data_IF_036673881449
#
_entry.id   IF_036673881449
#
_cell.length_a   1.000
_cell.length_b   1.000
_cell.length_c   1.000
_cell.angle_alpha   90.00
_cell.angle_beta   90.00
_cell.angle_gamma   90.00
#
_symmetry.space_group_name_H-M   'P 1'
#
loop_
_entity.id
_entity.type
_entity.pdbx_description
1 polymer ?
#
# COMPACT_ATOMS: atom_id res chain seq x y z
N UNK A 1 26.72 36.89 17.00
CA UNK A 1 24.94 36.73 17.22
C UNK A 1 24.76 34.99 16.55
N UNK A 2 24.50 34.89 17.29
CA UNK A 2 24.35 33.16 17.27
C UNK A 2 23.09 33.05 16.04
N UNK A 3 23.09 31.98 15.18
CA UNK A 3 21.84 31.66 14.70
C UNK A 3 22.23 29.97 14.61
N UNK A 4 21.44 29.26 15.75
CA UNK A 4 21.93 27.78 15.22
C UNK A 4 20.93 27.26 14.70
N UNK A 5 21.27 26.77 13.54
CA UNK A 5 20.63 25.85 12.62
C UNK A 5 20.95 24.45 13.17
N UNK A 6 19.72 23.74 13.80
CA UNK A 6 19.92 22.61 13.97
C UNK A 6 19.61 21.86 12.76
N UNK A 7 20.55 20.81 12.55
CA UNK A 7 20.29 20.32 11.23
C UNK A 7 20.31 19.02 11.97
N UNK A 8 19.05 18.52 12.18
CA UNK A 8 18.65 17.17 12.83
C UNK A 8 19.35 16.31 12.31
N UNK A 9 20.13 15.38 12.41
CA UNK A 9 21.53 14.25 11.61
C UNK A 9 20.44 13.04 11.37
N UNK A 10 19.25 13.17 10.59
CA UNK A 10 18.88 12.16 10.21
C UNK A 10 19.80 11.22 9.12
N UNK A 11 20.32 10.74 9.21
CA UNK A 11 21.43 9.64 8.46
C UNK A 11 20.05 9.39 7.35
N UNK A 12 20.58 9.73 6.07
CA UNK A 12 19.91 9.33 4.78
C UNK A 12 20.38 8.13 4.69
N UNK A 13 19.65 6.80 5.31
CA UNK A 13 20.04 5.62 5.73
C UNK A 13 19.50 4.66 3.84
N UNK A 14 20.54 5.14 2.85
CA UNK A 14 20.01 4.54 1.33
C UNK A 14 19.19 3.42 1.59
N UNK A 15 18.35 3.04 0.57
CA UNK A 15 17.14 2.42 0.68
C UNK A 15 17.99 1.21 0.24
N UNK A 16 18.37 -0.17 1.31
CA UNK A 16 19.24 -1.31 0.83
C UNK A 16 18.40 -1.65 0.23
N UNK A 17 18.55 -1.77 -1.33
CA UNK A 17 18.12 -2.75 -2.25
C UNK A 17 18.39 -3.98 -2.26
N UNK A 18 17.36 -4.76 -1.81
CA UNK A 18 16.94 -5.87 -1.12
C UNK A 18 17.02 -6.37 -2.66
N UNK A 19 17.15 -6.98 -3.36
CA UNK A 19 16.91 -7.80 -4.70
C UNK A 19 17.40 -9.47 -4.94
N UNK A 20 16.31 -9.61 -4.84
CA UNK A 20 16.31 -11.18 -4.72
C UNK A 20 15.66 -11.59 -5.63
N UNK A 21 15.94 -12.31 -7.13
CA UNK A 21 15.20 -12.71 -8.04
C UNK A 21 14.17 -14.23 -7.48
N UNK A 22 14.36 -14.41 -6.65
CA UNK A 22 13.72 -15.28 -6.03
C UNK A 22 11.70 -14.82 -5.62
N UNK A 23 12.04 -13.49 -5.18
CA UNK A 23 10.97 -12.82 -4.88
C UNK A 23 10.36 -11.81 -5.51
N UNK A 24 11.27 -11.00 -6.61
CA UNK A 24 10.89 -10.55 -7.94
C UNK A 24 10.12 -11.56 -9.01
N UNK A 25 10.55 -13.13 -9.20
CA UNK A 25 10.01 -13.92 -10.00
C UNK A 25 8.38 -14.18 -9.58
N UNK A 26 8.64 -14.63 -7.86
CA UNK A 26 7.27 -14.96 -7.19
C UNK A 26 6.59 -13.92 -7.29
N UNK A 27 6.98 -12.28 -7.26
CA UNK A 27 5.97 -11.02 -7.43
C UNK A 27 5.35 -11.26 -8.62
N UNK A 28 6.18 -11.67 -9.98
CA UNK A 28 5.76 -11.71 -11.23
C UNK A 28 4.68 -12.68 -11.17
N UNK A 29 4.74 -13.68 -10.54
CA UNK A 29 3.99 -15.31 -10.85
C UNK A 29 2.47 -14.59 -10.10
N UNK A 30 2.58 -14.39 -9.08
CA UNK A 30 1.49 -13.62 -8.47
C UNK A 30 0.54 -12.93 -8.85
N UNK A 31 1.20 -11.39 -9.46
CA UNK A 31 0.78 -10.70 -10.39
C UNK A 31 -0.40 -10.98 -11.57
N UNK A 32 0.41 -11.94 -12.24
CA UNK A 32 -0.63 -12.32 -13.21
C UNK A 32 -1.86 -13.17 -12.62
N UNK A 33 -2.09 -13.79 -11.38
CA UNK A 33 -2.95 -14.55 -11.31
C UNK A 33 -4.03 -13.51 -10.84
N UNK A 34 -5.53 -13.73 -11.81
CA UNK A 34 -6.33 -12.50 -11.27
C UNK A 34 -7.30 -12.80 -9.88
N UNK A 35 -8.19 -11.75 -8.94
CA UNK A 35 -8.44 -12.03 -8.08
C UNK A 35 -9.98 -11.67 -8.36
N UNK A 36 -10.99 -13.02 -8.00
CA UNK A 36 -12.36 -12.58 -8.39
C UNK A 36 -12.83 -11.61 -7.58
N UNK A 37 -12.82 -10.44 -7.52
CA UNK A 37 -13.22 -9.22 -7.05
C UNK A 37 -14.87 -9.09 -6.61
N UNK A 38 -15.39 -9.11 -8.03
CA UNK A 38 -17.03 -9.23 -8.01
C UNK A 38 -17.43 -10.41 -7.21
N UNK A 39 -17.34 -11.66 -7.30
CA UNK A 39 -17.09 -12.86 -6.22
C UNK A 39 -17.48 -12.19 -4.48
N UNK A 40 -16.42 -11.32 -3.64
CA UNK A 40 -16.48 -10.83 -2.90
C UNK A 40 -17.22 -9.55 -2.76
N UNK A 41 -17.97 -8.49 -3.99
CA UNK A 41 -19.24 -7.87 -4.03
C UNK A 41 -20.11 -8.63 -3.73
N UNK A 42 -20.73 -9.82 -4.82
CA UNK A 42 -21.94 -10.37 -4.59
C UNK A 42 -22.08 -11.26 -3.40
N UNK A 43 -21.19 -11.51 -2.64
CA UNK A 43 -20.80 -12.17 -0.61
C UNK A 43 -21.19 -11.29 -0.01
N UNK A 44 -21.15 -10.23 -0.46
CA UNK A 44 -21.19 -9.01 0.49
C UNK A 44 -19.85 -8.52 1.68
N UNK A 45 -18.25 -8.86 0.93
CA UNK A 45 -17.43 -9.09 1.74
C UNK A 45 -16.78 -7.52 1.61
N UNK A 46 -17.11 -7.05 0.32
CA UNK A 46 -16.91 -5.39 -0.10
C UNK A 46 -17.80 -4.83 -0.80
N UNK A 47 -17.40 -3.18 -0.68
CA UNK A 47 -19.03 -2.87 -1.19
C UNK A 47 -18.77 -2.70 -2.35
N UNK A 48 -19.76 -2.06 -3.15
CA UNK A 48 -20.02 -1.49 -4.76
C UNK A 48 -18.52 -0.51 -5.24
N UNK A 49 -18.59 0.25 -3.61
CA UNK A 49 -17.72 1.74 -3.75
C UNK A 49 -16.17 1.06 -3.85
N UNK A 50 -15.82 -0.14 -2.92
CA UNK A 50 -14.60 -0.58 -2.57
C UNK A 50 -14.00 -0.90 -4.10
N UNK A 51 -15.13 -2.14 -4.45
CA UNK A 51 -15.11 -2.51 -6.16
C UNK A 51 -14.37 -1.77 -6.93
N UNK A 52 -15.16 -0.57 -7.08
CA UNK A 52 -14.79 0.46 -7.96
C UNK A 52 -13.32 1.35 -7.76
N UNK A 53 -12.48 1.13 -6.67
CA UNK A 53 -11.67 1.73 -6.59
C UNK A 53 -10.98 0.57 -6.61
N UNK A 54 -10.96 -0.91 -6.11
CA UNK A 54 -10.19 -1.69 -6.75
C UNK A 54 -9.99 -2.12 -7.87
N UNK A 55 -11.23 -1.85 -8.86
CA UNK A 55 -11.32 -2.15 -10.48
C UNK A 55 -10.40 -1.07 -10.95
N UNK A 56 -10.23 -0.02 -10.78
CA UNK A 56 -9.27 1.38 -11.00
C UNK A 56 -7.57 1.14 -10.34
N UNK A 57 -7.48 -0.06 -9.86
CA UNK A 57 -5.71 0.30 -9.58
C UNK A 57 -5.30 -1.28 -10.07
N UNK A 58 -5.98 -2.60 -9.68
CA UNK A 58 -5.63 -3.64 -9.88
C UNK A 58 -5.35 -4.10 -11.05
N UNK A 59 -4.71 -3.70 -12.02
CA UNK A 59 -3.69 -3.95 -13.18
C UNK A 59 -2.97 -2.74 -13.64
N UNK A 60 -3.12 -1.83 -12.90
CA UNK A 60 -2.21 -0.67 -13.08
C UNK A 60 -0.84 -0.99 -12.50
N UNK A 61 0.48 -0.16 -12.49
CA UNK A 61 1.89 -0.41 -12.13
C UNK A 61 2.32 1.02 -12.61
N UNK A 62 2.99 1.50 -12.21
CA UNK A 62 4.60 2.69 -12.13
C UNK A 62 3.31 3.68 -12.63
N UNK A 63 3.52 4.76 -13.51
CA UNK A 63 2.88 5.76 -13.97
C UNK A 63 1.54 5.94 -13.85
N UNK A 64 0.78 4.76 -14.34
CA UNK A 64 -0.59 5.16 -14.73
C UNK A 64 -0.78 4.54 -13.50
N UNK A 65 -1.02 3.81 -12.55
CA UNK A 65 -0.84 3.48 -10.79
C UNK A 65 -1.28 4.85 -10.15
N UNK A 66 -0.06 5.34 -10.32
CA UNK A 66 0.38 7.18 -9.59
C UNK A 66 -0.81 7.71 -10.08
N UNK A 67 -1.04 8.43 -11.04
CA UNK A 67 -1.86 8.80 -11.67
C UNK A 67 -3.45 8.81 -11.31
N UNK A 68 -3.47 7.62 -10.28
CA UNK A 68 -4.71 7.35 -10.05
C UNK A 68 -4.89 7.79 -8.68
N UNK A 69 -3.70 6.92 -7.62
CA UNK A 69 -3.40 6.64 -6.24
C UNK A 69 -3.30 8.51 -5.79
N UNK A 70 -2.40 8.76 -6.81
CA UNK A 70 -2.31 10.81 -6.26
C UNK A 70 -3.29 11.07 -6.13
N UNK A 71 -4.78 11.50 -6.58
CA UNK A 71 -5.76 11.90 -6.59
C UNK A 71 -6.32 11.83 -5.36
N UNK A 72 -6.23 10.68 -5.30
CA UNK A 72 -6.75 9.81 -3.49
C UNK A 72 -6.15 8.87 -2.56
N UNK A 73 -5.06 9.61 -2.40
CA UNK A 73 -3.87 8.61 -1.75
C UNK A 73 -4.43 7.91 -0.56
N UNK A 74 -5.00 8.80 0.47
CA UNK A 74 -5.76 8.26 2.00
C UNK A 74 -6.62 7.40 1.84
N UNK A 75 -7.63 7.71 0.74
CA UNK A 75 -8.29 6.82 0.57
C UNK A 75 -8.00 5.12 -0.04
N UNK A 76 -7.18 5.46 -0.83
CA UNK A 76 -6.70 4.10 -0.79
C UNK A 76 -5.97 3.00 -0.45
N UNK A 77 -5.09 3.79 0.90
CA UNK A 77 -4.45 3.74 1.97
C UNK A 77 -5.55 3.40 2.74
N UNK A 78 -6.44 3.25 3.37
CA UNK A 78 -7.65 2.95 4.07
C UNK A 78 -8.15 1.72 3.51
N UNK A 79 -8.99 1.72 2.24
CA UNK A 79 -9.35 0.61 1.65
C UNK A 79 -8.60 -0.39 1.55
N UNK A 80 -7.32 -0.02 1.42
CA UNK A 80 -5.82 -1.54 1.26
C UNK A 80 -5.92 -2.13 2.83
N UNK A 81 -5.51 -1.39 3.95
CA UNK A 81 -5.82 -1.72 5.24
C UNK A 81 -6.92 -2.38 5.56
N UNK A 82 -8.06 -1.80 5.38
CA UNK A 82 -9.52 -2.27 5.67
C UNK A 82 -10.05 -3.75 4.96
N UNK A 83 -9.02 -4.02 3.54
CA UNK A 83 -9.02 -5.17 3.05
C UNK A 83 -8.67 -6.20 3.47
N UNK A 84 -6.99 -5.95 4.04
CA UNK A 84 -6.47 -7.03 4.46
C UNK A 84 -7.36 -7.71 6.25
N UNK A 85 -7.79 -6.53 6.50
CA UNK A 85 -9.06 -6.38 7.96
C UNK A 85 -9.94 -7.22 7.86
N UNK A 86 -10.38 -7.68 6.76
CA UNK A 86 -11.50 -8.43 6.11
C UNK A 86 -11.22 -9.89 5.65
N UNK A 87 -10.50 -10.01 4.48
CA UNK A 87 -10.45 -10.55 3.39
C UNK A 87 -8.92 -11.53 4.08
N UNK A 88 -9.45 -12.87 4.13
CA UNK A 88 -8.17 -14.00 4.55
C UNK A 88 -7.33 -14.62 3.74
N UNK A 89 -8.25 -14.97 2.49
CA UNK A 89 -7.97 -15.63 1.26
C UNK A 89 -6.35 -15.06 1.15
N UNK A 90 -5.28 -16.25 1.24
CA UNK A 90 -3.55 -16.14 0.70
C UNK A 90 -3.39 -15.73 -0.51
N UNK A 91 -3.98 -15.49 -2.04
CA UNK A 91 -4.63 -15.21 -3.13
C UNK A 91 -4.14 -13.70 -2.90
N UNK A 92 -5.29 -13.19 -2.59
CA UNK A 92 -6.05 -11.83 -2.24
C UNK A 92 -5.26 -11.05 -1.25
N UNK A 93 -4.77 -11.67 0.12
CA UNK A 93 -3.75 -10.54 0.64
C UNK A 93 -2.54 -10.83 0.23
N UNK A 94 -2.14 -11.45 -0.88
CA UNK A 94 -0.57 -11.09 -1.53
C UNK A 94 -0.81 -10.33 -2.87
N UNK A 95 -2.18 -10.11 -3.64
CA UNK A 95 -2.62 -9.13 -4.34
C UNK A 95 -2.71 -8.02 -3.66
N UNK A 96 -2.91 -7.51 -2.61
CA UNK A 96 -3.01 -6.25 -2.01
C UNK A 96 -1.81 -6.04 -1.80
N UNK A 97 -0.61 -6.88 -0.73
CA UNK A 97 0.35 -6.52 -0.62
C UNK A 97 1.20 -6.46 -1.80
N UNK A 98 1.47 -6.84 -2.89
CA UNK A 98 1.86 -6.09 -4.08
C UNK A 98 1.56 -5.20 -4.13
N UNK A 99 0.21 -4.99 -4.77
CA UNK A 99 -0.11 -3.48 -4.73
C UNK A 99 0.29 -2.19 -3.82
N UNK A 100 0.52 -2.55 -2.54
CA UNK A 100 1.14 -2.06 -1.42
C UNK A 100 2.75 -1.78 -1.56
N UNK A 101 3.29 -2.80 -2.01
CA UNK A 101 4.97 -2.38 -2.91
C UNK A 101 4.90 -1.50 -3.60
N UNK A 102 3.96 -1.74 -4.72
CA UNK A 102 4.22 -1.40 -5.76
C UNK A 102 3.90 0.35 -5.67
N UNK A 103 3.11 0.43 -4.56
CA UNK A 103 2.79 2.39 -3.99
C UNK A 103 4.21 2.85 -3.70
N UNK A 104 4.95 1.71 -2.24
CA UNK A 104 5.35 1.97 -1.76
C UNK A 104 6.92 2.60 -2.19
N UNK A 105 7.22 1.57 -3.17
CA UNK A 105 8.34 1.90 -4.34
C UNK A 105 8.41 2.78 -4.63
N UNK A 106 7.55 2.95 -5.33
CA UNK A 106 7.45 4.11 -6.66
C UNK A 106 7.61 5.50 -6.10
N UNK A 107 7.18 5.47 -4.48
CA UNK A 107 7.35 6.77 -4.25
C UNK A 107 6.84 6.88 -2.56
N UNK A 108 7.97 7.29 -1.56
CA UNK A 108 8.53 6.86 -0.50
C UNK A 108 6.87 7.61 0.23
N UNK A 109 6.90 9.02 0.16
CA UNK A 109 6.29 9.91 0.92
C UNK A 109 4.68 9.07 1.06
N UNK A 110 3.85 8.49 -0.12
CA UNK A 110 2.88 7.56 -0.18
C UNK A 110 2.60 6.66 1.52
N UNK A 111 4.15 6.50 2.02
CA UNK A 111 3.71 5.60 3.52
C UNK A 111 2.94 6.51 4.14
N UNK A 112 2.67 8.21 4.22
CA UNK A 112 2.15 9.11 5.14
C UNK A 112 0.67 8.40 4.85
N UNK A 113 0.33 7.62 3.57
CA UNK A 113 -1.63 7.26 3.88
C UNK A 113 -1.78 6.34 4.21
N UNK A 114 -0.69 5.55 4.57
CA UNK A 114 -1.24 4.43 5.68
C UNK A 114 -0.99 4.89 7.39
N UNK A 115 0.47 5.47 7.38
CA UNK A 115 0.82 5.97 8.61
C UNK A 115 -0.01 6.74 9.45
N UNK A 116 -0.59 7.56 8.85
CA UNK A 116 -1.83 8.26 9.73
C UNK A 116 -2.62 7.95 9.95
N UNK A 117 -3.27 6.56 9.13
CA UNK A 117 -4.41 5.82 9.61
C UNK A 117 -3.91 5.66 11.19
N UNK A 118 -2.66 5.25 11.73
CA UNK A 118 -2.88 4.77 13.57
C UNK A 118 -2.85 5.91 14.50
N UNK A 119 -3.47 7.45 13.77
CA UNK A 119 -4.13 8.52 14.30
C UNK A 119 -5.84 8.15 14.81
N UNK A 120 -6.32 7.28 13.61
CA UNK A 120 -7.44 7.62 13.70
C UNK A 120 -7.67 5.90 14.02
N UNK A 121 -6.44 4.60 13.85
CA UNK A 121 -7.19 3.13 14.83
C UNK A 121 -5.70 3.00 15.20
N UNK A 122 -5.89 3.57 16.88
CA UNK A 122 -4.69 2.76 17.67
C UNK A 122 -4.42 1.27 17.60
N UNK A 123 -5.63 0.65 16.86
CA UNK A 123 -5.33 -0.88 16.59
C UNK A 123 -4.22 -1.46 15.78
N UNK A 124 -4.17 -0.65 15.03
CA UNK A 124 -3.03 -0.84 13.55
C UNK A 124 -1.61 -0.79 14.67
N UNK A 125 -0.90 -1.63 13.90
CA UNK A 125 1.02 -2.06 14.48
C UNK A 125 1.30 -0.79 13.81
N UNK A 126 1.44 0.48 14.06
CA UNK A 126 2.32 1.67 13.37
C UNK A 126 2.85 2.34 14.42
N UNK A 127 2.34 1.92 15.64
CA UNK A 127 2.94 2.80 16.85
C UNK A 127 4.36 2.65 16.72
N UNK A 128 5.33 1.34 16.43
CA UNK A 128 6.88 1.33 16.48
C UNK A 128 7.42 2.09 15.51
N UNK A 129 6.70 2.90 14.34
CA UNK A 129 7.10 3.73 12.78
C UNK A 129 7.08 4.99 13.12
N UNK A 130 6.31 5.52 13.99
CA UNK A 130 6.22 6.73 14.48
C UNK A 130 6.72 7.77 15.23
N UNK A 131 8.38 6.76 15.20
CA UNK A 131 8.74 7.70 16.16
C UNK A 131 9.95 8.80 15.62
#
# INVERSE_FOLDING_TARGET
>A
MVSTSNNDGVADVPLALVSNAFLDDLTASLRARPIPWEGYQRATLITQAELSYIKAVEKKTGEDLSRVVDKEGDVYGELLINLLQKLVRVDTIQSILILMDDLLLDHEERAAYFLQLGSSDATLPYAPLLK
#
